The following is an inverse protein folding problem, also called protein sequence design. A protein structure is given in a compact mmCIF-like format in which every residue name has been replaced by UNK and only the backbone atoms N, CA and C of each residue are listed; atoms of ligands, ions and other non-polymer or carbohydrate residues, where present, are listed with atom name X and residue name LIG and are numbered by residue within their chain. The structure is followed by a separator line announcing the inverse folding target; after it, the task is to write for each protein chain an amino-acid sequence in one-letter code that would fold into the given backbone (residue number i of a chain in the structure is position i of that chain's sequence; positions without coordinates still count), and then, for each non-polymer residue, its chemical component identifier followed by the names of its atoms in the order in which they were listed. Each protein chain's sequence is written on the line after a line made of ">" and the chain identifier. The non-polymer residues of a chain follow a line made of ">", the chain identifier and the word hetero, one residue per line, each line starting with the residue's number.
data_IF_379793518772
#
_entry.id   IF_379793518772
#
_cell.length_a   1.000
_cell.length_b   1.000
_cell.length_c   1.000
_cell.angle_alpha   90.00
_cell.angle_beta   90.00
_cell.angle_gamma   90.00
#
_symmetry.space_group_name_H-M   'P 1'
#
loop_
_entity.id
_entity.type
_entity.pdbx_description
1 polymer ?
#
# COMPACT_ATOMS: atom_id res chain seq x y z
N UNK A 1 21.66 82.92 -35.15
CA UNK A 1 21.44 82.12 -35.59
C UNK A 1 20.55 81.18 -34.54
N UNK A 2 19.68 81.26 -34.46
CA UNK A 2 18.72 80.82 -33.11
C UNK A 2 18.06 79.13 -33.32
N UNK A 3 18.96 78.37 -31.98
CA UNK A 3 18.61 76.61 -32.05
C UNK A 3 17.36 76.66 -31.20
N UNK A 4 16.74 76.38 -32.24
CA UNK A 4 14.86 75.25 -32.09
C UNK A 4 15.63 74.52 -31.03
N UNK A 5 14.90 74.10 -29.48
CA UNK A 5 15.08 72.94 -29.29
C UNK A 5 13.86 72.33 -28.68
N UNK A 6 13.41 70.86 -29.81
CA UNK A 6 12.16 70.02 -29.50
C UNK A 6 12.61 69.98 -28.25
N UNK A 7 11.26 69.54 -27.42
CA UNK A 7 10.76 68.42 -26.65
C UNK A 7 9.66 67.77 -26.69
N UNK A 8 10.23 65.99 -27.36
CA UNK A 8 9.90 65.38 -27.04
C UNK A 8 8.93 64.50 -25.86
N UNK A 9 7.96 64.78 -25.73
CA UNK A 9 6.84 64.04 -24.80
C UNK A 9 6.98 62.90 -24.88
N UNK A 10 7.35 61.54 -24.13
CA UNK A 10 7.41 60.72 -24.01
C UNK A 10 6.35 59.92 -23.34
N UNK A 11 5.23 59.49 -23.35
CA UNK A 11 4.07 58.87 -23.18
C UNK A 11 4.01 57.37 -22.86
N UNK A 12 4.43 57.51 -21.45
CA UNK A 12 4.38 56.22 -20.94
C UNK A 12 2.98 55.56 -21.08
N UNK A 13 2.62 54.99 -22.25
CA UNK A 13 1.37 54.00 -21.48
C UNK A 13 1.67 52.45 -20.86
N UNK A 14 1.01 52.42 -20.11
CA UNK A 14 0.82 51.41 -18.72
C UNK A 14 -0.04 49.98 -19.38
N UNK A 15 0.58 49.27 -19.77
CA UNK A 15 -0.06 48.29 -20.16
C UNK A 15 -1.62 47.60 -19.22
N UNK A 16 -2.23 48.18 -19.44
CA UNK A 16 -3.85 47.09 -18.67
C UNK A 16 -3.58 45.66 -18.58
N UNK A 17 -3.33 45.75 -17.12
CA UNK A 17 -3.04 44.00 -16.78
C UNK A 17 -4.25 43.13 -17.24
N UNK A 18 -4.19 42.46 -18.14
CA UNK A 18 -5.10 41.08 -18.74
C UNK A 18 -5.08 40.62 -17.36
N UNK A 19 -6.22 40.40 -16.33
CA UNK A 19 -6.54 39.68 -15.56
C UNK A 19 -7.01 38.33 -16.46
N UNK A 20 -5.87 37.67 -16.26
CA UNK A 20 -6.20 36.27 -16.46
C UNK A 20 -7.69 35.61 -16.04
N UNK A 21 -8.58 35.68 -16.85
CA UNK A 21 -9.95 34.68 -16.41
C UNK A 21 -9.45 33.20 -16.02
N UNK A 22 -8.92 33.34 -14.76
CA UNK A 22 -8.87 31.65 -14.89
C UNK A 22 -10.06 30.89 -14.81
N UNK A 23 -10.20 30.00 -16.16
CA UNK A 23 -11.22 29.45 -15.94
C UNK A 23 -11.11 27.96 -15.16
N UNK A 24 -11.96 27.93 -14.15
CA UNK A 24 -11.77 27.08 -13.33
C UNK A 24 -12.18 25.80 -14.22
N UNK A 25 -11.53 24.76 -13.43
CA UNK A 25 -10.94 23.18 -14.80
C UNK A 25 -12.40 23.04 -14.70
N UNK A 26 -12.63 23.14 -15.75
CA UNK A 26 -14.43 21.74 -15.83
C UNK A 26 -13.98 20.42 -15.24
N UNK A 27 -14.26 20.29 -13.94
CA UNK A 27 -14.46 19.10 -13.59
C UNK A 27 -15.39 17.88 -13.83
N UNK A 28 -15.27 17.19 -14.34
CA UNK A 28 -15.87 15.85 -14.93
C UNK A 28 -17.32 15.49 -13.69
N UNK A 29 -18.08 15.53 -14.42
CA UNK A 29 -19.35 14.91 -13.19
C UNK A 29 -18.74 13.79 -12.68
N UNK A 30 -19.35 13.88 -11.61
CA UNK A 30 -19.51 12.38 -10.80
C UNK A 30 -20.20 11.15 -11.35
N UNK A 31 -19.85 10.16 -11.54
CA UNK A 31 -20.87 9.03 -11.51
C UNK A 31 -21.17 8.52 -11.03
N UNK A 32 -20.65 8.75 -9.60
CA UNK A 32 -21.06 7.70 -8.47
C UNK A 32 -22.08 8.27 -8.07
N UNK A 33 -23.16 7.70 -7.58
CA UNK A 33 -24.78 8.35 -7.25
C UNK A 33 -24.27 8.80 -5.90
N UNK A 34 -24.88 9.85 -5.41
CA UNK A 34 -25.30 10.36 -4.23
C UNK A 34 -23.77 11.23 -3.79
N UNK A 35 -22.50 10.79 -4.60
CA UNK A 35 -21.33 11.71 -4.70
C UNK A 35 -21.38 12.79 -4.90
N UNK A 36 -20.76 14.08 -4.30
CA UNK A 36 -20.85 16.09 -4.35
C UNK A 36 -19.34 16.08 -4.58
N UNK A 37 -18.71 17.06 -5.09
CA UNK A 37 -17.64 17.45 -5.07
C UNK A 37 -16.54 17.72 -3.46
N UNK A 38 -17.61 18.20 -2.71
CA UNK A 38 -17.26 18.52 -1.33
C UNK A 38 -16.76 17.01 -0.60
N UNK A 39 -17.10 16.11 -1.13
CA UNK A 39 -16.84 14.58 -0.29
C UNK A 39 -15.69 14.18 -0.94
N UNK A 40 -14.63 14.98 -2.30
CA UNK A 40 -13.68 14.61 -2.58
C UNK A 40 -12.64 15.30 -1.54
N UNK A 41 -12.82 15.93 -0.44
CA UNK A 41 -11.99 16.64 0.63
C UNK A 41 -11.82 16.29 1.63
N UNK A 42 -10.64 16.16 2.11
CA UNK A 42 -11.00 15.10 3.37
C UNK A 42 -11.49 16.57 4.36
N UNK A 43 -11.15 17.89 4.21
CA UNK A 43 -11.59 18.94 5.22
C UNK A 43 -13.14 18.76 5.29
N UNK A 44 -13.90 18.39 4.30
CA UNK A 44 -15.30 18.38 4.47
C UNK A 44 -15.19 17.01 5.72
N UNK A 45 -14.76 16.09 5.43
CA UNK A 45 -15.18 14.98 6.71
C UNK A 45 -14.64 15.07 7.76
N UNK A 46 -13.42 16.14 8.11
CA UNK A 46 -12.65 16.12 9.35
C UNK A 46 -13.77 17.03 9.99
N UNK A 47 -14.26 18.49 9.33
CA UNK A 47 -14.89 19.04 9.56
C UNK A 47 -16.35 18.55 10.21
N UNK A 48 -16.85 17.52 9.94
CA UNK A 48 -18.15 17.31 10.22
C UNK A 48 -17.73 15.80 11.78
N UNK A 49 -16.15 15.84 12.11
CA UNK A 49 -15.72 15.33 13.20
C UNK A 49 -16.15 15.87 15.08
N UNK A 50 -16.54 15.33 15.94
CA UNK A 50 -16.62 16.12 17.15
C UNK A 50 -15.84 16.49 17.56
N UNK A 51 -14.65 15.69 17.58
CA UNK A 51 -12.99 15.80 18.22
C UNK A 51 -11.91 15.30 17.24
N UNK A 52 -12.09 15.97 15.90
CA UNK A 52 -11.07 15.43 15.27
C UNK A 52 -9.76 15.32 15.48
N UNK A 53 -8.74 15.06 16.63
CA UNK A 53 -7.66 15.59 16.91
C UNK A 53 -7.40 14.51 18.02
N UNK A 54 -8.09 13.71 18.72
CA UNK A 54 -8.73 13.05 19.91
C UNK A 54 -7.94 11.56 19.75
N UNK A 55 -6.69 11.35 20.18
CA UNK A 55 -6.22 9.98 20.14
C UNK A 55 -7.01 9.16 19.98
N UNK A 56 -6.88 7.78 18.95
CA UNK A 56 -8.24 6.90 19.09
C UNK A 56 -7.12 5.97 20.06
N UNK A 57 -5.85 5.35 19.60
CA UNK A 57 -5.34 4.81 20.62
C UNK A 57 -3.65 5.01 21.00
N UNK A 58 -3.27 5.03 21.73
CA UNK A 58 -2.15 5.42 22.25
C UNK A 58 -0.69 5.07 21.71
N UNK A 59 0.54 5.15 21.78
CA UNK A 59 1.41 4.27 21.05
C UNK A 59 1.57 3.16 22.23
N UNK A 60 1.23 3.20 23.51
CA UNK A 60 1.28 2.19 24.30
C UNK A 60 0.23 0.76 23.81
N UNK A 61 -0.75 1.51 23.45
CA UNK A 61 -1.85 0.38 23.35
C UNK A 61 -1.30 -0.11 21.41
N UNK A 62 -1.23 0.98 20.90
CA UNK A 62 -0.75 -0.03 19.71
C UNK A 62 0.33 -0.76 19.68
N UNK A 63 1.55 -0.44 20.11
CA UNK A 63 2.27 -1.80 20.87
C UNK A 63 1.68 -3.39 21.31
N UNK A 64 0.79 -3.03 22.20
CA UNK A 64 0.05 -3.68 23.01
C UNK A 64 -0.77 -4.75 21.65
N UNK A 65 -1.29 -3.45 20.60
CA UNK A 65 -2.15 -4.51 19.96
C UNK A 65 -1.19 -5.32 18.68
N UNK A 66 -0.20 -4.61 18.35
CA UNK A 66 0.50 -5.24 17.75
C UNK A 66 1.63 -6.41 18.36
N UNK A 67 2.15 -7.00 19.54
CA UNK A 67 2.09 -8.14 20.11
C UNK A 67 1.34 -9.21 20.33
N UNK A 68 0.11 -8.76 20.47
CA UNK A 68 -0.99 -9.54 20.58
C UNK A 68 -1.80 -9.85 18.82
N UNK A 69 -1.56 -9.43 18.07
CA UNK A 69 -1.56 -9.49 16.37
C UNK A 69 -0.27 -10.72 16.31
N UNK A 70 0.60 -10.48 16.24
CA UNK A 70 2.43 -11.56 16.28
C UNK A 70 1.96 -12.29 17.04
N UNK A 71 1.24 -12.61 18.21
CA UNK A 71 1.18 -13.84 19.08
C UNK A 71 -0.30 -14.71 18.75
N UNK A 72 -1.36 -13.91 18.07
CA UNK A 72 -2.38 -15.11 17.71
C UNK A 72 -2.85 -14.66 16.42
N UNK A 73 -2.31 -14.16 15.38
CA UNK A 73 -2.96 -14.20 14.19
C UNK A 73 -1.88 -14.64 13.27
N UNK A 74 -2.57 -15.83 12.74
CA UNK A 74 -1.87 -17.18 12.03
C UNK A 74 -0.90 -16.63 10.26
N UNK A 75 -1.29 -15.30 10.22
CA UNK A 75 -1.12 -14.99 9.16
C UNK A 75 0.10 -13.77 9.09
N UNK A 76 0.12 -13.79 10.60
CA UNK A 76 1.72 -12.70 11.01
C UNK A 76 2.98 -13.86 11.54
N UNK A 77 3.88 -13.37 10.68
CA UNK A 77 5.29 -14.32 11.20
C UNK A 77 6.25 -13.51 11.92
N UNK A 78 6.70 -13.91 13.08
CA UNK A 78 8.06 -13.35 14.21
C UNK A 78 9.15 -13.88 13.28
N UNK A 79 9.83 -13.55 12.44
CA UNK A 79 10.97 -13.15 12.15
C UNK A 79 12.21 -13.37 12.65
N UNK A 80 12.53 -12.91 14.02
CA UNK A 80 13.16 -12.76 15.03
C UNK A 80 12.99 -14.25 15.76
N UNK A 81 11.64 -14.68 15.79
CA UNK A 81 11.73 -16.12 16.73
C UNK A 81 11.54 -17.27 15.94
N UNK A 82 12.19 -17.07 14.81
CA UNK A 82 12.37 -17.97 13.64
C UNK A 82 13.64 -19.38 14.02
N UNK A 83 13.25 -20.63 14.18
CA UNK A 83 14.82 -21.36 14.56
C UNK A 83 15.93 -20.88 13.77
N UNK A 84 16.65 -21.67 14.28
CA UNK A 84 18.57 -21.11 13.38
C UNK A 84 18.09 -22.49 12.13
N UNK A 85 17.61 -23.22 12.39
CA UNK A 85 17.17 -24.15 11.41
C UNK A 85 15.63 -24.54 10.64
N UNK A 86 14.93 -24.56 9.48
CA UNK A 86 13.83 -24.39 8.77
C UNK A 86 13.56 -25.97 8.63
N UNK A 87 12.19 -26.62 9.00
CA UNK A 87 12.15 -28.19 7.99
C UNK A 87 11.97 -27.89 6.55
N UNK A 88 12.51 -28.45 6.00
CA UNK A 88 12.07 -28.43 4.46
C UNK A 88 10.58 -28.84 4.06
N UNK A 89 10.29 -29.71 4.61
CA UNK A 89 8.45 -30.09 4.68
C UNK A 89 7.55 -28.78 4.53
N UNK A 90 7.94 -27.99 5.43
CA UNK A 90 7.27 -26.57 5.88
C UNK A 90 7.49 -25.49 4.88
N UNK A 91 8.57 -25.38 4.04
CA UNK A 91 9.09 -24.67 3.15
C UNK A 91 8.21 -25.23 1.33
N UNK A 92 8.44 -26.91 1.56
CA UNK A 92 7.49 -27.57 0.45
C UNK A 92 6.41 -26.94 0.66
N UNK A 93 5.66 -26.77 1.85
CA UNK A 93 4.25 -26.27 2.12
C UNK A 93 3.72 -25.15 1.91
N UNK A 94 5.02 -24.47 2.40
CA UNK A 94 4.55 -22.26 1.95
C UNK A 94 4.69 -22.65 0.89
N UNK A 95 5.62 -23.20 -0.65
CA UNK A 95 5.44 -23.07 -1.82
C UNK A 95 4.54 -23.57 -2.30
N UNK A 96 3.81 -24.74 -2.28
CA UNK A 96 2.72 -25.43 -2.74
C UNK A 96 1.73 -25.00 -2.23
N UNK A 97 1.20 -23.96 -1.01
CA UNK A 97 -0.13 -23.71 -1.04
C UNK A 97 -0.16 -22.20 -1.57
N UNK A 98 1.06 -21.30 -2.04
CA UNK A 98 1.03 -20.41 -3.20
C UNK A 98 0.77 -20.53 -4.58
N UNK A 99 1.87 -21.81 -4.70
CA UNK A 99 2.42 -21.38 -6.45
C UNK A 99 1.71 -22.36 -7.14
N UNK A 100 0.35 -22.64 -6.84
CA UNK A 100 -0.47 -23.39 -7.80
C UNK A 100 -1.66 -22.45 -9.01
N UNK A 101 -1.00 -23.32 -10.08
CA UNK A 101 -1.87 -22.95 -11.34
C UNK A 101 -3.13 -23.01 -11.56
N UNK A 102 -3.99 -21.74 -11.83
CA UNK A 102 -4.87 -21.75 -11.78
C UNK A 102 -5.70 -22.64 -13.22
N UNK A 103 -6.86 -23.19 -12.41
CA UNK A 103 -7.61 -24.39 -13.65
C UNK A 103 -7.70 -23.96 -14.99
N UNK A 104 -8.70 -22.98 -15.11
CA UNK A 104 -8.74 -21.85 -16.10
C UNK A 104 -7.67 -21.16 -17.15
N UNK A 105 -7.79 -21.42 -18.54
CA UNK A 105 -6.87 -20.63 -19.50
C UNK A 105 -6.55 -19.58 -18.60
N UNK A 106 -5.27 -18.66 -19.27
CA UNK A 106 -4.58 -17.98 -18.82
C UNK A 106 -4.14 -17.07 -20.33
N UNK A 107 -4.15 -15.89 -20.32
CA UNK A 107 -3.82 -14.82 -20.89
C UNK A 107 -2.50 -14.01 -20.71
N UNK A 108 -1.46 -13.48 -20.96
CA UNK A 108 -0.69 -12.98 -21.55
C UNK A 108 -0.55 -11.62 -21.94
N UNK A 109 -0.26 -9.88 -21.67
CA UNK A 109 -0.55 -9.24 -21.63
C UNK A 109 -0.55 -8.66 -22.81
N UNK A 110 -0.08 -9.89 -23.92
CA UNK A 110 -0.95 -9.41 -25.46
C UNK A 110 -2.61 -10.10 -26.07
N UNK A 111 -3.08 -10.78 -24.56
CA UNK A 111 -4.19 -11.21 -24.84
C UNK A 111 -3.93 -12.91 -25.72
N UNK A 112 -2.60 -13.33 -25.96
CA UNK A 112 -2.45 -14.59 -26.34
C UNK A 112 -2.57 -15.58 -24.99
N UNK A 113 -3.77 -16.76 -25.64
CA UNK A 113 -3.27 -17.53 -24.76
C UNK A 113 -1.82 -18.08 -24.25
N UNK A 114 -1.55 -18.62 -22.84
CA UNK A 114 -0.57 -19.23 -22.33
C UNK A 114 -0.41 -20.23 -22.34
N UNK A 115 0.30 -20.80 -22.79
CA UNK A 115 0.82 -22.60 -23.38
C UNK A 115 0.98 -22.99 -22.33
N UNK A 116 0.72 -24.79 -22.19
CA UNK A 116 0.26 -25.50 -20.66
C UNK A 116 1.96 -26.23 -20.90
N UNK A 117 2.65 -25.99 -21.65
CA UNK A 117 4.23 -26.26 -21.48
C UNK A 117 4.88 -24.85 -21.05
N UNK A 118 5.05 -23.73 -21.19
CA UNK A 118 4.92 -22.78 -20.61
C UNK A 118 4.81 -22.44 -18.82
N UNK A 119 3.25 -22.96 -18.55
CA UNK A 119 3.01 -23.06 -17.14
C UNK A 119 3.37 -24.01 -16.41
N UNK A 120 3.67 -25.14 -17.14
CA UNK A 120 4.89 -26.30 -16.47
C UNK A 120 6.20 -26.04 -16.42
N UNK A 121 7.23 -25.01 -17.63
CA UNK A 121 7.99 -24.89 -17.17
C UNK A 121 8.41 -23.76 -16.05
N UNK A 122 7.26 -22.73 -15.76
CA UNK A 122 7.38 -22.15 -14.55
C UNK A 122 7.64 -22.63 -13.06
N UNK A 123 6.26 -23.46 -13.22
CA UNK A 123 6.39 -24.29 -12.09
C UNK A 123 7.74 -25.45 -11.68
N UNK A 124 7.99 -25.35 -12.45
CA UNK A 124 9.40 -26.56 -12.42
C UNK A 124 10.51 -25.39 -11.97
N UNK A 125 10.71 -24.20 -12.36
CA UNK A 125 11.69 -23.56 -12.21
C UNK A 125 10.89 -23.20 -10.28
N UNK A 126 10.40 -23.67 -10.07
CA UNK A 126 10.24 -23.86 -8.31
C UNK A 126 11.40 -24.41 -8.13
N UNK A 127 11.53 -25.49 -8.46
CA UNK A 127 12.45 -26.16 -7.94
C UNK A 127 12.30 -27.44 -6.89
N UNK A 128 11.02 -27.51 -6.30
CA UNK A 128 10.48 -28.33 -5.57
C UNK A 128 11.49 -29.28 -4.68
N UNK A 129 11.72 -30.26 -6.13
CA UNK A 129 12.82 -30.89 -5.62
C UNK A 129 13.89 -30.75 -5.49
N UNK A 130 14.79 -29.64 -4.98
CA UNK A 130 15.91 -29.29 -4.67
C UNK A 130 15.40 -28.88 -3.10
N UNK A 131 14.32 -28.66 -2.59
CA UNK A 131 14.39 -28.13 -0.74
C UNK A 131 14.51 -29.15 -0.44
N UNK A 132 15.73 -28.70 0.16
CA UNK A 132 16.62 -29.62 1.83
C UNK A 132 15.56 -30.48 2.31
N UNK A 133 15.57 -31.19 3.55
CA UNK A 133 15.28 -32.30 4.42
C UNK A 133 15.35 -30.63 5.06
N UNK A 134 16.13 -30.47 5.43
CA UNK A 134 16.62 -29.17 6.49
C UNK A 134 17.65 -28.34 5.95
N UNK A 135 17.31 -26.66 5.85
CA UNK A 135 18.62 -25.66 6.04
C UNK A 135 18.67 -24.56 6.82
N UNK A 136 19.78 -23.83 7.24
CA UNK A 136 19.76 -23.06 7.89
C UNK A 136 18.99 -21.93 7.40
N UNK A 137 18.45 -20.67 8.52
CA UNK A 137 18.10 -20.14 8.50
C UNK A 137 18.37 -18.94 7.99
N UNK A 138 18.30 -18.38 6.45
CA UNK A 138 19.55 -17.23 6.01
C UNK A 138 18.21 -15.69 6.32
N UNK A 139 18.42 -14.76 6.53
CA UNK A 139 18.05 -13.68 6.91
C UNK A 139 18.49 -12.38 5.85
N UNK A 140 17.68 -11.87 5.31
CA UNK A 140 17.36 -10.57 4.12
C UNK A 140 16.76 -9.26 4.55
N UNK A 141 16.95 -8.52 3.44
CA UNK A 141 16.38 -7.42 3.93
C UNK A 141 16.10 -6.66 2.74
N UNK A 142 14.95 -5.92 1.60
CA UNK A 142 15.11 -5.18 0.85
C UNK A 142 15.51 -4.50 0.37
N UNK A 143 15.70 -4.32 -0.94
CA UNK A 143 17.08 -3.27 -1.00
C UNK A 143 16.38 -1.73 -1.73
N UNK A 144 14.96 -2.22 -2.45
CA UNK A 144 13.96 -1.65 -3.27
C UNK A 144 12.64 -1.97 -3.41
N UNK A 145 11.44 -1.35 -3.45
CA UNK A 145 10.19 -1.38 -4.13
C UNK A 145 10.36 -3.09 -4.67
N UNK A 146 9.95 -4.13 -4.21
CA UNK A 146 10.08 -5.63 -4.94
C UNK A 146 8.42 -6.15 -4.98
N UNK A 147 8.07 -6.93 -6.17
CA UNK A 147 6.64 -7.39 -6.18
C UNK A 147 6.77 -9.13 -5.91
N UNK A 148 5.81 -9.60 -4.99
CA UNK A 148 5.73 -10.81 -4.71
C UNK A 148 5.01 -11.09 -5.55
N UNK A 149 5.48 -12.73 -6.01
CA UNK A 149 4.94 -13.55 -7.11
C UNK A 149 4.65 -14.95 -6.98
N UNK A 150 3.47 -15.36 -6.79
CA UNK A 150 2.94 -16.76 -6.96
C UNK A 150 4.10 -17.69 -7.57
N UNK A 151 4.67 -17.01 -8.26
CA UNK A 151 5.64 -18.37 -9.35
C UNK A 151 6.81 -17.61 -9.41
N UNK A 152 8.03 -17.79 -9.54
CA UNK A 152 9.40 -17.62 -9.67
C UNK A 152 9.28 -17.18 -11.23
N UNK A 153 8.64 -16.21 -11.38
CA UNK A 153 8.94 -15.44 -13.17
C UNK A 153 7.83 -13.94 -13.38
N UNK A 154 8.57 -13.63 -14.16
CA UNK A 154 8.26 -12.04 -14.80
C UNK A 154 6.94 -12.14 -15.09
N UNK A 155 6.25 -13.14 -15.91
CA UNK A 155 5.13 -13.76 -17.12
C UNK A 155 3.58 -12.90 -16.34
N UNK A 156 3.41 -11.95 -16.68
CA UNK A 156 1.65 -11.36 -16.51
C UNK A 156 1.03 -12.35 -16.52
N UNK A 157 -0.06 -12.77 -16.26
CA UNK A 157 -1.05 -13.45 -16.45
C UNK A 157 -2.54 -13.26 -16.06
N UNK A 158 -3.24 -13.35 -17.00
CA UNK A 158 -5.13 -12.71 -16.87
C UNK A 158 -5.83 -13.96 -17.24
N UNK A 159 -7.32 -13.94 -16.68
CA UNK A 159 -8.43 -14.85 -16.93
C UNK A 159 -9.00 -14.40 -18.27
N UNK A 160 -8.60 -13.46 -18.58
CA UNK A 160 -9.02 -13.19 -20.41
C UNK A 160 -8.32 -12.03 -20.92
N UNK A 161 -8.30 -12.38 -22.05
CA UNK A 161 -7.54 -11.59 -23.18
C UNK A 161 -7.94 -9.73 -23.40
N UNK A 162 -7.59 -9.17 -22.95
CA UNK A 162 -7.92 -7.88 -22.51
C UNK A 162 -8.31 -7.47 -21.38
N UNK A 163 -7.96 -7.96 -20.44
CA UNK A 163 -7.83 -8.32 -18.62
C UNK A 163 -6.41 -7.64 -18.49
N UNK A 164 -6.16 -6.24 -17.97
CA UNK A 164 -4.65 -5.74 -17.84
C UNK A 164 -4.53 -5.29 -16.18
N UNK A 165 -5.88 -5.74 -15.25
CA UNK A 165 -5.77 -5.08 -13.85
C UNK A 165 -5.51 -6.20 -13.15
N UNK A 166 -5.68 -7.70 -13.41
CA UNK A 166 -5.72 -8.23 -12.38
C UNK A 166 -4.26 -9.62 -12.85
N UNK A 167 -3.26 -9.42 -12.47
CA UNK A 167 -2.38 -10.23 -13.08
C UNK A 167 -2.60 -11.30 -11.84
N UNK A 168 -2.71 -12.67 -12.29
CA UNK A 168 -2.78 -13.64 -11.27
C UNK A 168 -1.96 -14.46 -10.52
N UNK A 169 -0.55 -13.90 -11.16
CA UNK A 169 0.70 -14.11 -10.64
C UNK A 169 1.50 -13.30 -9.65
N UNK A 170 0.53 -11.77 -9.43
CA UNK A 170 1.07 -11.12 -8.84
C UNK A 170 0.01 -10.91 -7.26
N UNK A 171 0.72 -10.88 -5.90
CA UNK A 171 0.52 -10.87 -4.88
C UNK A 171 0.73 -10.45 -3.90
N UNK A 172 1.74 -9.28 -4.10
CA UNK A 172 1.76 -7.95 -2.82
C UNK A 172 3.00 -7.79 -3.63
N UNK A 173 3.65 -6.51 -2.49
CA UNK A 173 5.03 -6.05 -2.46
C UNK A 173 5.74 -6.10 -1.36
N UNK A 174 6.66 -6.04 -1.16
CA UNK A 174 7.80 -5.46 0.07
C UNK A 174 8.56 -4.20 -0.64
N UNK A 175 8.98 -3.44 0.71
CA UNK A 175 9.58 -2.12 0.81
C UNK A 175 11.01 -1.81 0.78
N UNK A 176 11.69 -1.48 0.57
CA UNK A 176 13.14 -0.87 1.71
C UNK A 176 12.90 -1.02 2.61
N UNK A 177 13.91 -2.11 3.66
CA UNK A 177 13.99 -1.94 4.87
C UNK A 177 12.92 -3.25 5.50
N UNK A 178 12.29 -3.60 4.37
CA UNK A 178 10.89 -5.11 5.11
C UNK A 178 12.09 -5.96 5.11
N UNK A 179 12.45 -6.55 6.07
CA UNK A 179 13.18 -7.62 6.79
C UNK A 179 11.93 -9.05 6.24
N UNK A 180 13.62 -9.85 5.72
CA UNK A 180 12.88 -11.53 5.12
C UNK A 180 13.66 -12.46 5.60
N UNK A 181 13.28 -13.95 5.35
CA UNK A 181 13.88 -15.21 5.39
C UNK A 181 14.17 -15.93 4.18
N UNK A 182 15.27 -15.71 4.02
CA UNK A 182 15.37 -16.64 2.34
C UNK A 182 14.55 -18.05 2.45
N UNK A 183 13.49 -18.74 2.37
CA UNK A 183 13.66 -19.95 1.97
C UNK A 183 14.36 -21.42 1.05
N UNK A 184 13.91 -20.59 0.23
CA UNK A 184 14.20 -21.17 -0.85
C UNK A 184 14.94 -20.64 -2.37
N UNK A 185 15.68 -21.15 -3.07
CA UNK A 185 16.16 -20.76 -4.51
C UNK A 185 15.38 -21.04 -5.40
N UNK A 186 14.71 -20.26 -6.64
CA UNK A 186 14.79 -20.96 -8.14
C UNK A 186 15.29 -21.50 -8.69
N UNK A 187 14.89 -22.57 -9.76
CA UNK A 187 15.96 -23.22 -10.59
C UNK A 187 17.23 -22.43 -11.59
N UNK A 188 16.52 -21.34 -11.99
CA UNK A 188 17.18 -20.15 -12.68
C UNK A 188 18.37 -19.49 -12.03
N UNK A 189 18.18 -19.32 -10.48
CA UNK A 189 18.77 -18.74 -9.71
C UNK A 189 18.44 -17.41 -9.49
N UNK A 190 17.62 -16.48 -10.40
CA UNK A 190 16.95 -15.66 -10.32
C UNK A 190 16.05 -15.16 -9.04
N UNK A 191 15.69 -15.92 -8.47
CA UNK A 191 14.24 -15.56 -7.42
C UNK A 191 15.13 -16.46 -6.12
N UNK A 192 14.08 -15.70 -5.30
CA UNK A 192 14.15 -16.23 -3.82
C UNK A 192 12.50 -16.47 -3.37
N UNK A 193 12.55 -17.67 -2.83
CA UNK A 193 10.91 -17.87 -1.73
C UNK A 193 11.38 -17.35 -0.83
N UNK A 194 10.74 -15.94 -0.41
CA UNK A 194 11.53 -15.15 1.07
C UNK A 194 9.31 -15.17 1.90
N UNK A 195 10.13 -15.53 3.34
CA UNK A 195 8.91 -15.06 4.23
C UNK A 195 8.76 -13.86 5.07
N UNK A 196 8.13 -12.74 4.87
CA UNK A 196 8.31 -11.67 5.39
C UNK A 196 7.40 -11.80 6.37
N UNK A 197 7.18 -10.18 7.34
CA UNK A 197 6.17 -10.39 8.78
C UNK A 197 4.61 -10.95 8.34
N UNK A 198 3.94 -10.15 7.08
CA UNK A 198 3.03 -10.66 6.41
C UNK A 198 3.10 -11.46 5.31
N UNK A 199 3.94 -12.12 4.91
CA UNK A 199 3.66 -12.76 3.29
C UNK A 199 4.65 -14.24 3.10
N UNK A 200 4.43 -14.82 2.38
CA UNK A 200 5.42 -16.04 2.01
C UNK A 200 5.13 -15.67 0.20
N UNK A 201 6.36 -16.02 -0.38
CA UNK A 201 5.74 -15.86 -1.90
C UNK A 201 7.33 -15.58 -2.50
N UNK A 202 7.42 -15.52 -3.89
CA UNK A 202 8.86 -15.30 -4.34
C UNK A 202 8.51 -13.62 -4.78
N UNK A 203 10.41 -13.49 -4.89
CA UNK A 203 10.60 -12.10 -4.92
C UNK A 203 11.86 -12.40 -6.14
N UNK A 204 12.23 -11.41 -6.99
CA UNK A 204 13.78 -11.51 -7.65
C UNK A 204 14.55 -10.98 -6.74
N UNK A 205 15.50 -11.90 -6.85
CA UNK A 205 17.07 -11.89 -6.01
C UNK A 205 17.61 -10.65 -5.66
N UNK A 206 17.73 -9.83 -7.37
CA UNK A 206 18.57 -8.86 -6.96
C UNK A 206 17.84 -7.76 -5.77
N UNK A 207 16.62 -7.63 -5.49
CA UNK A 207 15.92 -6.98 -4.40
C UNK A 207 16.31 -7.19 -2.90
N UNK A 208 16.76 -8.17 -2.78
CA UNK A 208 17.48 -8.32 -1.55
C UNK A 208 18.37 -8.74 -0.86
N UNK A 209 19.07 -7.96 -0.23
CA UNK A 209 20.19 -8.27 0.56
C UNK A 209 20.07 -9.38 1.66
N UNK A 210 21.13 -10.26 1.79
CA UNK A 210 21.51 -11.15 2.59
C UNK A 210 22.50 -10.28 3.98
N UNK A 211 22.24 -10.83 5.02
CA UNK A 211 23.06 -10.33 6.32
C UNK A 211 22.52 -10.35 7.76
N UNK A 212 23.28 -10.36 8.41
CA UNK A 212 23.40 -10.65 9.97
C UNK A 212 21.66 -10.33 10.40
N UNK A 213 21.20 -11.25 11.27
CA UNK A 213 20.20 -11.13 11.75
C UNK A 213 19.78 -9.98 12.65
N UNK A 214 20.91 -9.99 13.76
CA UNK A 214 20.84 -8.79 14.65
C UNK A 214 21.30 -7.29 13.80
N UNK A 215 21.50 -7.35 12.66
CA UNK A 215 21.84 -6.07 12.01
C UNK A 215 20.44 -6.07 11.68
N UNK A 216 20.26 -6.63 10.73
CA UNK A 216 18.69 -6.09 10.04
C UNK A 216 17.64 -5.64 10.97
N UNK A 217 17.17 -6.43 12.14
CA UNK A 217 16.54 -6.11 13.33
C UNK A 217 17.20 -4.85 14.05
N UNK A 218 17.63 -4.72 14.63
CA UNK A 218 18.77 -3.35 14.67
C UNK A 218 18.59 -1.98 14.04
N UNK A 219 18.47 -2.22 12.53
CA UNK A 219 18.44 -1.51 11.77
C UNK A 219 17.14 -0.87 12.08
N UNK A 220 16.05 -1.45 11.84
CA UNK A 220 14.42 -1.34 11.94
C UNK A 220 13.92 -0.87 13.33
N UNK A 221 15.20 -0.79 14.12
CA UNK A 221 14.65 -0.42 15.79
C UNK A 221 15.69 1.06 15.94
N UNK A 222 16.20 1.22 15.21
CA UNK A 222 17.32 2.40 15.19
C UNK A 222 16.20 3.99 15.23
N UNK A 223 17.12 4.31 16.08
CA UNK A 223 16.21 6.13 16.26
C UNK A 223 17.79 7.12 16.58
N UNK A 224 17.43 8.35 16.00
CA UNK A 224 16.41 8.76 15.48
C UNK A 224 15.70 8.18 14.09
N UNK A 225 14.58 8.19 13.59
CA UNK A 225 14.01 7.78 12.46
C UNK A 225 12.75 8.78 11.72
N UNK A 226 12.68 8.36 10.30
CA UNK A 226 11.71 9.09 9.51
C UNK A 226 10.52 8.22 9.47
N UNK A 227 9.68 8.58 9.68
CA UNK A 227 8.37 7.48 8.91
C UNK A 227 7.51 8.26 7.72
N UNK A 228 7.64 7.30 6.87
CA UNK A 228 6.82 8.00 5.51
C UNK A 228 5.37 8.67 5.52
N UNK A 229 5.36 9.43 5.71
CA UNK A 229 4.06 10.03 5.71
C UNK A 229 2.91 10.40 4.39
N UNK A 230 3.79 10.68 3.10
CA UNK A 230 2.97 10.88 2.03
C UNK A 230 2.84 9.63 1.36
N UNK A 231 1.91 9.62 0.15
CA UNK A 231 1.96 8.31 -0.67
C UNK A 231 3.03 7.62 -0.62
N UNK A 232 3.86 8.37 -1.18
CA UNK A 232 5.24 7.85 -1.49
C UNK A 232 6.57 9.10 -1.09
N UNK A 233 7.79 8.78 -0.85
CA UNK A 233 9.03 9.50 -0.84
C UNK A 233 10.36 9.16 -1.66
N UNK A 234 10.78 10.07 -2.26
CA UNK A 234 11.53 9.35 -2.82
C UNK A 234 13.36 10.10 -2.62
N UNK A 235 14.16 9.17 -2.66
CA UNK A 235 15.60 9.83 -2.12
C UNK A 235 16.05 10.35 -3.43
N UNK A 236 16.85 11.65 -3.17
CA UNK A 236 17.72 12.34 -3.89
C UNK A 236 18.41 11.69 -5.25
N UNK A 237 18.01 11.81 -6.74
CA UNK A 237 19.07 11.03 -7.69
C UNK A 237 20.40 11.60 -7.82
N UNK A 238 20.89 10.41 -7.55
CA UNK A 238 22.62 10.82 -7.13
C UNK A 238 23.25 9.73 -8.14
N UNK A 239 24.30 10.09 -9.11
CA UNK A 239 24.65 9.45 -10.15
C UNK A 239 25.76 8.54 -9.28
N UNK A 240 26.51 9.39 -8.46
CA UNK A 240 27.95 8.27 -7.72
C UNK A 240 27.63 7.48 -7.29
N UNK A 241 26.01 7.40 -6.47
CA UNK A 241 25.69 5.69 -5.69
C UNK A 241 24.21 5.72 -6.27
N UNK A 242 24.30 4.79 -7.53
CA UNK A 242 23.01 4.58 -7.98
C UNK A 242 22.21 3.72 -7.18
N UNK A 243 22.99 2.66 -6.10
CA UNK A 243 21.74 1.59 -5.08
C UNK A 243 21.00 2.40 -4.00
N UNK A 244 21.35 3.72 -3.97
CA UNK A 244 20.27 4.60 -3.00
C UNK A 244 19.95 5.70 -3.74
N UNK A 245 20.08 6.31 -5.21
CA UNK A 245 19.27 7.27 -6.11
C UNK A 245 18.04 6.75 -6.32
N UNK A 246 17.16 8.02 -6.03
CA UNK A 246 15.62 7.53 -6.70
C UNK A 246 14.79 6.72 -6.63
N UNK A 247 15.25 6.12 -5.11
CA UNK A 247 14.89 5.33 -4.37
C UNK A 247 13.60 5.32 -3.71
N UNK A 248 12.60 4.76 -3.83
CA UNK A 248 10.75 4.85 -3.73
C UNK A 248 11.00 4.31 -2.41
N UNK A 249 10.10 4.71 -1.28
CA UNK A 249 9.92 4.85 -0.08
C UNK A 249 8.18 4.99 -0.49
N UNK A 250 7.47 3.96 0.71
CA UNK A 250 6.11 3.92 0.39
C UNK A 250 5.59 4.03 2.05
N UNK A 251 4.54 5.11 1.82
CA UNK A 251 3.63 5.64 3.18
C UNK A 251 3.66 4.24 4.37
N UNK A 252 4.25 4.65 5.71
CA UNK A 252 4.34 4.01 6.32
C UNK A 252 6.00 3.21 6.43
N UNK A 253 6.72 3.48 5.84
CA UNK A 253 8.49 3.03 5.56
C UNK A 253 8.61 3.48 6.60
N UNK A 254 9.77 3.35 7.57
CA UNK A 254 10.35 3.91 8.49
C UNK A 254 11.75 3.66 8.12
N UNK A 255 12.89 4.61 8.18
CA UNK A 255 13.96 4.65 7.72
C UNK A 255 15.09 5.41 8.80
N UNK A 256 15.88 4.70 9.36
CA UNK A 256 17.27 5.46 10.62
C UNK A 256 17.41 6.80 9.86
N UNK A 257 17.64 8.07 10.45
CA UNK A 257 18.09 9.24 10.67
C UNK A 257 19.55 9.24 10.84
N UNK A 258 20.94 9.62 9.81
CA UNK A 258 22.23 9.66 10.83
C UNK A 258 22.20 11.72 10.69
N UNK A 259 21.78 11.74 12.48
CA UNK A 259 21.78 12.78 12.81
C UNK A 259 22.75 13.51 12.91
N UNK A 260 23.88 12.89 13.14
CA UNK A 260 25.16 13.88 13.84
C UNK A 260 26.01 13.56 12.29
N UNK A 261 25.76 13.74 11.60
CA UNK A 261 26.54 13.68 10.07
C UNK A 261 26.75 15.39 10.00
N UNK A 262 28.50 15.17 9.53
CA UNK A 262 28.58 16.60 9.46
C UNK A 262 28.19 17.53 8.79
N UNK A 263 27.58 18.79 8.90
CA UNK A 263 27.00 19.68 8.14
C UNK A 263 28.10 19.81 6.20
N UNK A 264 29.76 19.96 6.66
CA UNK A 264 30.11 19.99 5.66
C UNK A 264 30.68 18.99 4.37
N UNK A 265 30.12 17.90 5.20
CA UNK A 265 30.09 16.22 4.21
C UNK A 265 28.81 16.16 3.53
N UNK A 266 29.79 15.83 2.06
CA UNK A 266 28.70 15.73 0.81
C UNK A 266 28.49 14.20 1.35
N UNK A 267 27.27 13.87 1.05
CA UNK A 267 26.62 12.59 0.76
C UNK A 267 26.39 12.33 -0.89
N UNK A 268 27.30 11.61 -1.53
CA UNK A 268 26.55 11.19 -2.70
C UNK A 268 27.36 12.37 -3.61
N UNK A 269 28.12 13.29 -3.72
CA UNK A 269 28.50 14.24 -3.90
C UNK A 269 27.55 15.66 -3.81
N UNK A 270 26.63 15.65 -2.49
CA UNK A 270 26.00 16.71 -2.74
C UNK A 270 25.66 17.11 -1.15
N UNK A 271 26.25 18.23 -0.87
CA UNK A 271 25.88 18.69 0.81
C UNK A 271 24.14 18.72 1.52
N UNK A 272 24.22 18.03 2.69
CA UNK A 272 22.84 17.75 3.09
C UNK A 272 22.09 19.34 3.63
N UNK A 273 22.11 20.18 3.04
CA UNK A 273 21.73 21.49 4.04
C UNK A 273 19.95 21.28 3.33
N UNK A 274 19.73 21.25 2.32
CA UNK A 274 18.34 20.91 2.21
C UNK A 274 17.72 19.49 2.44
N UNK A 275 17.68 18.59 2.93
CA UNK A 275 17.71 17.26 2.90
C UNK A 275 17.76 16.72 4.56
N UNK A 276 17.30 15.35 5.00
CA UNK A 276 17.60 14.59 6.16
C UNK A 276 18.99 13.49 5.19
N UNK A 277 19.87 13.25 5.91
CA UNK A 277 20.84 12.15 5.69
C UNK A 277 20.10 10.88 6.50
N UNK A 278 19.33 10.22 5.71
CA UNK A 278 18.90 9.22 5.72
C UNK A 278 19.83 7.57 5.55
N UNK A 279 19.95 6.49 6.29
CA UNK A 279 20.84 5.42 6.06
C UNK A 279 19.06 3.81 5.48
N UNK A 280 20.03 3.95 4.23
CA UNK A 280 19.39 2.73 3.28
C UNK A 280 19.86 1.32 2.81
N UNK A 281 19.36 0.18 3.15
CA UNK A 281 19.63 -0.77 3.09
C UNK A 281 20.42 -1.19 1.58
N UNK A 282 21.55 -1.52 1.39
CA UNK A 282 22.03 -1.89 0.04
C UNK A 282 22.58 -2.94 -0.52
N UNK A 283 21.90 -3.46 -1.55
CA UNK A 283 23.11 -4.96 -1.83
C UNK A 283 24.27 -4.85 -2.73
N UNK A 284 25.50 -5.95 -1.49
CA UNK A 284 26.55 -5.95 -2.72
C UNK A 284 26.35 -6.82 -4.17
N UNK A 285 27.56 -6.82 -4.52
CA UNK A 285 28.11 -7.45 -5.84
C UNK A 285 27.64 -9.05 -5.29
N UNK A 286 28.07 -9.13 -3.97
CA UNK A 286 27.94 -10.53 -3.79
C UNK A 286 26.53 -11.44 -3.55
N UNK A 287 25.67 -10.03 -3.28
CA UNK A 287 24.22 -10.36 -2.13
C UNK A 287 24.42 -9.87 -1.25
N UNK A 288 25.31 -9.58 -0.29
CA UNK A 288 25.64 -9.40 0.85
C UNK A 288 24.78 -8.05 1.22
N UNK A 289 24.58 -7.91 2.63
CA UNK A 289 23.27 -6.60 3.00
C UNK A 289 24.74 -5.38 3.68
N UNK A 290 24.67 -4.33 3.24
CA UNK A 290 25.15 -3.07 3.96
C UNK A 290 24.65 -1.82 3.94
N UNK A 291 24.62 -1.06 4.80
CA UNK A 291 24.01 0.23 4.44
C UNK A 291 24.88 1.62 4.41
N UNK A 292 24.10 2.61 3.60
CA UNK A 292 24.51 3.50 2.88
C UNK A 292 23.74 4.53 3.14
N UNK A 293 24.26 5.89 3.56
CA UNK A 293 23.75 7.05 3.43
C UNK A 293 23.19 7.62 2.27
N UNK A 294 21.86 8.27 2.13
CA UNK A 294 20.99 8.84 0.89
C UNK A 294 20.67 10.08 1.38
N UNK A 295 20.35 10.67 0.42
CA UNK A 295 19.49 12.57 1.05
C UNK A 295 18.24 11.97 0.38
N UNK A 296 17.11 12.39 1.52
CA UNK A 296 15.81 12.50 1.52
C UNK A 296 15.51 14.30 1.36
N UNK A 297 14.77 14.62 0.35
CA UNK A 297 14.55 16.19 0.25
C UNK A 297 13.55 16.59 1.52
N UNK A 298 14.01 17.52 2.18
CA UNK A 298 12.67 17.99 3.22
C UNK A 298 11.38 18.27 2.58
N UNK A 299 11.52 18.67 1.21
CA UNK A 299 9.85 18.72 0.97
C UNK A 299 9.01 17.32 1.04
N UNK A 300 9.93 16.07 1.14
CA UNK A 300 9.09 15.14 1.22
C UNK A 300 8.48 15.26 2.50
N UNK A 301 7.21 14.47 2.50
CA UNK A 301 6.02 14.09 3.53
C UNK A 301 6.52 12.77 4.38
N UNK A 302 7.02 13.44 5.02
CA UNK A 302 7.68 12.12 6.71
C UNK A 302 7.61 12.89 8.26
N UNK A 303 7.59 12.11 8.87
CA UNK A 303 7.41 12.65 10.36
C UNK A 303 8.41 12.19 11.04
N UNK A 304 8.74 12.47 12.51
CA UNK A 304 10.04 12.19 12.92
C UNK A 304 9.35 11.28 13.99
N UNK A 305 8.75 10.47 13.78
CA UNK A 305 7.76 9.30 14.29
C UNK A 305 5.94 9.54 13.56
N UNK A 306 5.64 7.97 14.38
CA UNK A 306 4.34 7.34 13.90
C UNK A 306 3.65 8.99 14.15
N UNK A 307 2.51 8.63 13.37
CA UNK A 307 1.50 9.36 13.76
C UNK A 307 1.19 9.57 14.46
N UNK A 308 -0.05 10.64 15.24
CA UNK A 308 -1.01 9.97 16.39
C UNK A 308 -2.46 9.65 15.82
N UNK A 309 -2.84 8.24 15.83
CA UNK A 309 -3.76 8.04 15.69
C UNK A 309 -5.29 8.91 16.13
N UNK A 310 -5.33 9.34 15.17
CA UNK A 310 -6.41 10.38 15.30
C UNK A 310 -7.40 10.07 14.06
N UNK A 311 -8.90 10.29 14.37
CA UNK A 311 -9.63 10.18 13.39
C UNK A 311 -9.11 11.16 11.86
N UNK A 312 -9.24 12.08 12.54
CA UNK A 312 -8.52 13.35 11.48
C UNK A 312 -7.98 12.59 10.60
N UNK A 313 -6.30 12.16 11.16
CA UNK A 313 -4.89 11.90 10.62
C UNK A 313 -5.56 10.54 9.82
N UNK A 314 -6.13 10.05 10.21
CA UNK A 314 -6.31 8.36 9.44
C UNK A 314 -7.58 9.15 7.74
N UNK A 315 -8.31 10.13 8.03
CA UNK A 315 -8.65 10.70 6.80
C UNK A 315 -8.06 11.28 5.97
N UNK A 316 -7.05 12.14 6.41
CA UNK A 316 -5.60 12.68 6.15
C UNK A 316 -5.14 11.60 5.17
N UNK A 317 -4.41 10.59 6.09
CA UNK A 317 -3.65 10.09 5.49
C UNK A 317 -4.53 9.25 3.92
N UNK A 318 -5.39 8.84 4.03
CA UNK A 318 -6.28 7.93 2.78
C UNK A 318 -7.00 8.66 1.77
N UNK A 319 -6.86 10.30 1.94
CA UNK A 319 -7.23 10.97 0.59
C UNK A 319 -5.64 11.27 0.00
N UNK A 320 -4.35 11.00 0.27
CA UNK A 320 -3.33 10.65 -0.09
C UNK A 320 -3.46 10.41 -1.60
N UNK A 321 -4.02 8.88 -1.51
CA UNK A 321 -3.74 7.88 -2.83
C UNK A 321 -5.38 8.51 -3.47
N UNK A 322 -6.23 9.34 -3.24
CA UNK A 322 -7.51 9.66 -4.00
C UNK A 322 -7.01 9.80 -5.28
N UNK A 323 -7.90 8.96 -6.16
CA UNK A 323 -7.43 8.92 -7.79
C UNK A 323 -6.33 8.15 -8.20
N UNK A 324 -5.66 7.50 -7.13
CA UNK A 324 -4.47 6.64 -7.12
C UNK A 324 -5.60 5.14 -8.35
N UNK A 325 -4.63 4.69 -9.27
CA UNK A 325 -4.93 3.46 -9.97
C UNK A 325 -5.20 2.43 -9.48
N UNK A 326 -5.96 1.40 -9.44
CA UNK A 326 -6.26 0.20 -8.79
C UNK A 326 -5.01 -0.77 -9.28
N UNK A 327 -4.32 -1.42 -8.37
CA UNK A 327 -2.84 -2.02 -8.07
C UNK A 327 -3.36 -3.75 -7.99
N UNK A 328 -3.94 -4.41 -8.29
CA UNK A 328 -3.72 -6.06 -7.66
C UNK A 328 -2.47 -6.57 -7.52
N UNK A 329 -2.55 -6.60 -5.77
CA UNK A 329 -0.95 -7.16 -5.59
C UNK A 329 0.28 -6.28 -5.25
N UNK A 330 -0.45 -4.91 -5.48
CA UNK A 330 0.61 -3.84 -5.84
C UNK A 330 1.44 -3.63 -6.98
N UNK A 331 0.29 -4.33 -7.80
CA UNK A 331 0.82 -3.92 -9.49
C UNK A 331 0.92 -2.50 -9.76
N UNK A 332 0.98 -2.14 -10.81
CA UNK A 332 1.79 -1.00 -11.40
C UNK A 332 2.37 0.11 -10.32
N UNK A 333 3.02 0.01 -9.35
CA UNK A 333 3.31 0.94 -8.40
C UNK A 333 2.32 1.68 -7.71
N UNK A 334 1.35 0.83 -7.67
CA UNK A 334 0.24 0.98 -7.21
C UNK A 334 -0.09 0.24 -5.75
N UNK A 335 -1.71 0.03 -5.71
CA UNK A 335 -2.51 -0.36 -4.06
C UNK A 335 -3.25 -1.37 -4.82
N UNK A 336 -3.68 -2.38 -3.81
CA UNK A 336 -4.82 -2.85 -3.90
C UNK A 336 -5.44 -2.60 -2.97
N UNK A 337 -7.00 -2.74 -2.28
CA UNK A 337 -7.60 -2.57 -1.25
C UNK A 337 -7.07 -2.85 0.01
N UNK A 338 -6.77 -3.82 0.24
CA UNK A 338 -5.56 -4.07 1.28
C UNK A 338 -5.03 -3.93 1.78
N UNK A 339 -3.88 -3.78 1.07
CA UNK A 339 -2.91 -3.20 0.68
C UNK A 339 -3.12 -1.05 1.21
N UNK A 340 -3.83 -0.73 0.29
CA UNK A 340 -4.45 0.63 0.95
C UNK A 340 -4.45 0.99 2.25
N UNK A 341 -5.58 -0.05 2.67
CA UNK A 341 -5.81 0.19 4.03
C UNK A 341 -4.56 -0.06 4.81
N UNK A 342 -3.48 -1.03 4.96
CA UNK A 342 -2.12 -1.65 5.12
C UNK A 342 -1.11 -0.84 5.61
N UNK A 343 -1.11 0.17 4.64
CA UNK A 343 -0.08 1.43 4.27
C UNK A 343 -0.64 2.05 5.02
N UNK A 344 -2.05 3.06 5.03
CA UNK A 344 -2.01 3.87 5.60
C UNK A 344 -2.36 3.82 7.40
N UNK A 345 -2.71 2.47 7.63
CA UNK A 345 -2.18 1.92 9.64
C UNK A 345 -0.92 1.83 9.96
N UNK A 346 -0.34 1.63 9.06
CA UNK A 346 1.40 1.58 8.88
C UNK A 346 1.96 2.99 9.35
N UNK A 347 1.46 4.12 8.67
CA UNK A 347 1.71 5.11 9.07
C UNK A 347 1.93 6.00 10.30
N UNK A 348 0.37 4.71 11.25
CA UNK A 348 0.33 5.37 12.41
C UNK A 348 0.95 4.36 13.17
N UNK A 349 2.06 3.10 12.96
CA UNK A 349 2.93 2.02 13.31
C UNK A 349 1.92 0.89 13.90
N UNK A 350 0.30 0.69 13.21
CA UNK A 350 -0.33 -0.15 13.47
C UNK A 350 -0.50 -1.51 12.75
N UNK A 351 0.25 -2.01 12.63
CA UNK A 351 0.41 -3.96 12.13
C UNK A 351 -1.07 -4.40 12.07
N UNK A 352 -1.25 -4.52 10.84
CA UNK A 352 -2.53 -5.76 10.08
C UNK A 352 -2.39 -6.57 9.00
N UNK A 353 -2.94 -7.55 8.77
CA UNK A 353 -2.45 -8.98 8.08
C UNK A 353 -2.54 -7.94 6.22
N UNK A 354 -2.11 -8.97 5.57
CA UNK A 354 -1.82 -8.13 3.88
C UNK A 354 -3.41 -8.03 3.51
N UNK A 355 -3.87 -9.87 4.04
CA UNK A 355 -4.52 -9.93 2.89
C UNK A 355 -5.98 -9.63 3.36
N UNK A 356 -6.98 -9.41 2.75
CA UNK A 356 -8.53 -8.92 3.21
C UNK A 356 -9.20 -10.45 3.75
N UNK A 357 -8.65 -11.23 3.35
CA UNK A 357 -9.12 -12.81 4.43
C UNK A 357 -8.93 -12.84 5.30
N UNK A 358 -7.05 -12.23 5.30
CA UNK A 358 -6.78 -12.20 6.88
C UNK A 358 -7.41 -11.27 7.89
N UNK A 359 -7.58 -10.36 6.80
CA UNK A 359 -7.98 -8.71 8.00
C UNK A 359 -8.97 -8.98 8.50
N UNK A 360 -10.44 -9.45 7.61
CA UNK A 360 -11.70 -10.07 7.97
C UNK A 360 -11.92 -10.59 9.50
N UNK A 361 -10.91 -11.74 9.75
CA UNK A 361 -11.12 -12.70 10.52
C UNK A 361 -9.67 -12.53 11.44
N UNK A 362 -9.34 -11.43 11.22
CA UNK A 362 -7.79 -11.08 12.28
C UNK A 362 -8.59 -11.38 13.88
N UNK A 363 -8.42 -12.61 14.88
CA UNK A 363 -8.67 -12.54 16.32
C UNK A 363 -7.86 -11.31 17.19
N UNK A 364 -6.77 -10.71 16.61
CA UNK A 364 -6.10 -9.70 17.31
C UNK A 364 -6.92 -8.02 17.34
N UNK A 365 -7.88 -8.20 16.34
CA UNK A 365 -8.68 -6.59 16.18
C UNK A 365 -10.04 -6.81 16.85
N UNK A 366 -10.46 -5.65 17.41
CA UNK A 366 -11.51 -5.65 17.98
C UNK A 366 -13.12 -5.70 16.37
N UNK A 367 -13.45 -7.54 16.34
CA UNK A 367 -14.15 -7.59 15.02
C UNK A 367 -15.50 -7.73 15.56
N UNK A 368 -16.17 -7.16 14.68
CA UNK A 368 -18.01 -7.03 14.65
C UNK A 368 -18.26 -8.33 13.59
N UNK A 369 -18.30 -10.01 13.68
CA UNK A 369 -18.42 -10.42 12.83
C UNK A 369 -20.07 -10.88 12.35
N UNK A 370 -20.30 -10.75 11.04
CA UNK A 370 -21.72 -10.97 10.78
C UNK A 370 -21.50 -12.47 9.88
N UNK A 371 -22.67 -13.44 10.01
CA UNK A 371 -23.02 -14.79 9.31
C UNK A 371 -24.01 -15.02 8.26
N UNK A 372 -24.56 -15.54 7.96
CA UNK A 372 -26.11 -15.96 7.23
C UNK A 372 -27.29 -15.91 8.04
N UNK A 373 -27.13 -15.59 9.43
CA UNK A 373 -28.52 -15.46 9.95
C UNK A 373 -28.34 -13.63 10.52
N UNK A 374 -27.68 -13.41 10.03
CA UNK A 374 -27.59 -12.15 10.63
C UNK A 374 -29.11 -11.16 9.66
N UNK A 375 -29.97 -10.05 9.94
CA UNK A 375 -30.51 -9.31 8.98
C UNK A 375 -29.58 -8.13 8.32
N UNK A 376 -30.56 -8.03 7.16
CA UNK A 376 -30.06 -6.36 6.47
C UNK A 376 -29.92 -5.95 7.36
N UNK A 377 -30.86 -5.67 8.37
CA UNK A 377 -31.22 -4.02 9.41
C UNK A 377 -30.35 -4.41 10.00
N UNK A 378 -29.51 -5.21 10.72
CA UNK A 378 -28.71 -5.19 12.13
C UNK A 378 -27.17 -4.92 10.92
N UNK A 379 -27.01 -5.32 10.17
CA UNK A 379 -25.80 -4.94 8.89
C UNK A 379 -25.33 -3.31 9.00
N UNK A 380 -27.30 -2.99 8.38
CA UNK A 380 -27.14 -1.13 8.34
C UNK A 380 -26.94 -0.51 9.69
N UNK A 381 -27.62 -1.10 10.90
CA UNK A 381 -27.67 -0.54 12.14
C UNK A 381 -25.49 -0.96 12.06
N UNK A 382 -25.20 -1.72 12.46
CA UNK A 382 -23.57 -1.45 12.22
C UNK A 382 -22.93 -1.04 11.59
N UNK A 383 -22.78 -0.79 10.35
CA UNK A 383 -22.58 0.37 9.35
C UNK A 383 -23.08 2.12 10.34
N UNK A 384 -23.73 2.31 10.60
CA UNK A 384 -24.57 3.58 10.72
C UNK A 384 -23.43 3.95 12.18
N UNK A 385 -23.26 3.04 12.98
CA UNK A 385 -22.49 2.94 13.88
C UNK A 385 -20.81 3.07 13.88
N UNK A 386 -20.68 3.14 12.38
CA UNK A 386 -19.03 2.96 12.03
C UNK A 386 -18.56 4.25 11.92
N UNK A 387 -17.13 4.37 12.37
CA UNK A 387 -16.59 5.40 12.23
C UNK A 387 -15.32 5.42 11.54
N UNK A 388 -14.75 6.75 11.11
CA UNK A 388 -14.20 6.78 10.59
C UNK A 388 -12.55 5.89 11.14
N UNK A 389 -12.22 5.25 9.97
CA UNK A 389 -10.97 4.21 10.03
C UNK A 389 -11.40 3.10 10.29
N UNK A 390 -12.64 2.28 10.73
CA UNK A 390 -13.15 1.36 10.58
C UNK A 390 -13.23 0.65 9.57
N UNK A 391 -13.09 -0.74 9.45
CA UNK A 391 -12.83 -1.60 7.99
C UNK A 391 -13.90 -2.23 7.51
N UNK A 392 -14.61 -2.35 6.52
CA UNK A 392 -15.70 -3.29 6.38
C UNK A 392 -15.68 -4.21 5.30
N UNK A 393 -15.61 -5.42 5.80
CA UNK A 393 -14.73 -6.76 4.94
C UNK A 393 -16.37 -7.35 4.16
N UNK A 394 -16.30 -7.36 2.75
CA UNK A 394 -17.24 -8.10 2.03
C UNK A 394 -15.77 -9.66 1.26
N UNK A 395 -16.93 -10.09 1.16
CA UNK A 395 -15.51 -11.61 0.39
C UNK A 395 -15.12 -10.65 -0.81
N UNK A 396 -13.51 -11.15 -0.49
CA UNK A 396 -12.69 -10.37 -1.56
C UNK A 396 -12.36 -8.61 -1.40
N UNK A 397 -12.96 -8.32 -0.70
CA UNK A 397 -12.95 -6.76 -0.51
C UNK A 397 -12.82 -6.08 0.77
N UNK A 398 -12.86 -4.91 0.98
CA UNK A 398 -12.11 -3.88 2.01
C UNK A 398 -12.43 -2.56 1.81
N UNK A 399 -13.29 -1.91 2.56
CA UNK A 399 -13.74 -0.24 2.27
C UNK A 399 -13.20 0.28 3.88
N UNK A 400 -12.81 1.26 3.72
CA UNK A 400 -12.50 2.51 4.98
C UNK A 400 -13.74 3.43 4.99
N UNK A 401 -14.36 3.30 6.37
CA UNK A 401 -15.35 4.09 6.68
C UNK A 401 -14.68 5.67 6.87
N UNK A 402 -15.09 6.72 6.41
CA UNK A 402 -14.96 8.25 6.31
C UNK A 402 -15.59 8.92 6.69
N UNK A 403 -16.64 8.63 7.53
CA UNK A 403 -17.95 9.29 7.57
C UNK A 403 -19.21 9.19 7.06
N UNK A 404 -20.04 10.14 7.38
CA UNK A 404 -21.74 9.98 7.29
C UNK A 404 -22.05 11.34 6.31
N UNK A 405 -23.48 11.00 5.46
CA UNK A 405 -23.52 12.33 4.80
C UNK A 405 -25.11 12.88 5.84
N UNK A 406 -25.80 13.75 5.36
CA UNK A 406 -26.56 14.37 6.38
C UNK A 406 -28.32 13.57 6.16
N UNK A 407 -28.15 12.61 5.87
CA UNK A 407 -29.12 11.52 5.49
C UNK A 407 -28.84 10.45 5.88
N UNK A 408 -27.54 10.27 6.63
CA UNK A 408 -27.47 8.96 7.51
C UNK A 408 -26.82 7.96 5.99
N UNK A 409 -26.32 8.23 5.46
CA UNK A 409 -25.67 7.04 4.39
C UNK A 409 -23.76 7.41 5.09
N UNK A 410 -23.79 6.18 4.72
CA UNK A 410 -22.55 5.81 5.05
C UNK A 410 -21.09 6.21 4.08
N UNK A 411 -20.33 6.13 3.98
CA UNK A 411 -19.26 6.53 3.51
C UNK A 411 -17.80 6.53 3.55
N UNK A 412 -17.48 5.53 2.27
CA UNK A 412 -16.10 4.54 2.53
C UNK A 412 -15.26 5.08 1.53
N UNK A 413 -13.63 5.32 1.60
CA UNK A 413 -12.85 5.81 0.81
C UNK A 413 -12.18 3.92 0.98
N UNK A 414 -11.79 3.48 -0.87
CA UNK A 414 -11.35 2.42 -1.11
C UNK A 414 -10.62 2.34 -2.56
N UNK A 415 -10.09 1.38 -2.31
CA UNK A 415 -9.37 1.01 -4.13
C UNK A 415 -9.72 -0.32 -4.44
N UNK A 416 -10.71 0.32 -5.39
CA UNK A 416 -11.51 -0.48 -5.93
C UNK A 416 -11.52 -0.88 -7.78
N UNK A 417 -11.64 -1.94 -8.10
CA UNK A 417 -11.72 -2.45 -9.23
C UNK A 417 -13.41 -1.57 -9.89
N UNK A 418 -14.26 -1.48 -9.34
CA UNK A 418 -15.62 -0.48 -9.28
C UNK A 418 -16.58 -0.66 -8.41
N UNK A 419 -17.76 -0.58 -9.06
CA UNK A 419 -19.23 -0.46 -7.79
C UNK A 419 -20.27 -0.93 -8.97
N UNK A 420 -21.10 -1.43 -8.31
CA UNK A 420 -22.51 -1.18 -9.05
C UNK A 420 -23.52 -0.76 -7.63
N UNK A 421 -24.48 -0.25 -8.80
CA UNK A 421 -25.74 -0.33 -8.02
C UNK A 421 -27.22 0.02 -8.94
N UNK A 422 -28.61 -0.33 -8.16
CA UNK A 422 -29.52 -0.55 -9.11
C UNK A 422 -30.31 1.36 -9.24
N UNK A 423 -30.32 1.82 -9.83
CA UNK A 423 -31.05 3.55 -9.96
C UNK A 423 -32.50 3.03 -10.00
N UNK A 424 -33.19 4.12 -8.93
CA UNK A 424 -35.09 3.58 -8.63
C UNK A 424 -35.43 3.56 -10.03
N UNK A 425 -36.67 2.33 -9.94
CA UNK A 425 -37.50 2.35 -11.08
C UNK A 425 -36.87 1.73 -12.13
N UNK A 426 -35.35 1.23 -12.03
CA UNK A 426 -34.85 0.31 -12.94
C UNK A 426 -35.07 -0.82 -13.23
N UNK A 427 -34.83 -1.83 -13.59
CA UNK A 427 -34.54 -3.42 -13.96
C UNK A 427 -33.38 -3.53 -13.94
N UNK A 428 -32.27 -3.10 -14.11
CA UNK A 428 -30.60 -3.46 -14.63
C UNK A 428 -29.79 -2.64 -13.74
N UNK A 429 -28.78 -3.39 -13.15
CA UNK A 429 -27.28 -2.53 -12.59
C UNK A 429 -26.63 -1.79 -13.57
N UNK A 430 -26.70 -0.58 -12.92
CA UNK A 430 -25.53 0.56 -13.52
C UNK A 430 -24.55 -0.52 -12.91
N UNK A 431 -23.17 -0.24 -13.61
CA UNK A 431 -21.69 -1.00 -13.13
C UNK A 431 -21.01 0.27 -13.41
N UNK A 432 -19.92 1.20 -12.63
CA UNK A 432 -18.84 1.46 -13.02
C UNK A 432 -17.42 1.00 -12.92
N UNK A 433 -17.07 1.34 -13.79
CA UNK A 433 -15.66 0.89 -13.92
C UNK A 433 -14.28 1.68 -13.35
N UNK A 434 -14.32 1.80 -11.94
CA UNK A 434 -13.80 3.17 -11.43
C UNK A 434 -12.35 2.84 -11.07
N UNK A 435 -11.91 1.85 -11.06
CA UNK A 435 -10.36 0.97 -11.19
C UNK A 435 -9.15 2.35 -10.38
N UNK A 436 -9.41 2.62 -9.19
CA UNK A 436 -8.92 3.08 -8.70
C UNK A 436 -9.24 3.70 -7.02
N UNK A 437 -8.49 4.30 -6.34
CA UNK A 437 -9.23 4.75 -4.87
C UNK A 437 -9.83 6.19 -5.16
N UNK A 438 -11.26 5.74 -4.85
CA UNK A 438 -12.13 6.52 -4.59
C UNK A 438 -13.26 6.37 -3.25
N UNK A 439 -14.05 7.45 -3.29
CA UNK A 439 -15.22 7.73 -2.45
C UNK A 439 -16.50 7.06 -3.18
N UNK A 440 -16.93 6.27 -2.08
CA UNK A 440 -18.51 5.72 -2.62
C UNK A 440 -19.28 5.91 -1.08
N UNK A 441 -21.03 5.77 -1.55
CA UNK A 441 -21.87 5.76 -0.39
C UNK A 441 -21.78 3.98 -0.43
N UNK A 442 -22.21 3.25 0.85
CA UNK A 442 -21.58 2.10 0.90
C UNK A 442 -23.51 1.59 0.38
N UNK A 443 -24.23 2.11 1.41
CA UNK A 443 -25.80 1.81 1.18
C UNK A 443 -26.38 1.26 -0.08
N UNK A 444 -26.31 2.12 -0.91
CA UNK A 444 -27.07 2.10 -2.67
C UNK A 444 -26.03 0.85 -3.41
N UNK A 445 -24.79 0.65 -2.60
CA UNK A 445 -24.12 -0.76 -3.39
C UNK A 445 -24.38 -1.57 -3.47
N UNK A 446 -24.60 -2.49 -5.25
CA UNK A 446 -25.32 -3.83 -4.84
C UNK A 446 -24.38 -4.43 -5.61
N UNK A 447 -24.24 -6.01 -5.08
CA UNK A 447 -23.05 -6.92 -5.50
C UNK A 447 -23.91 -7.47 -7.05
N UNK A 448 -25.13 -7.45 -7.15
CA UNK A 448 -25.80 -8.24 -8.04
C UNK A 448 -26.98 -7.42 -8.34
N UNK A 449 -27.87 -8.18 -9.23
CA UNK A 449 -29.04 -7.42 -9.24
C UNK A 449 -30.02 -7.35 -7.83
N UNK A 450 -29.86 -8.46 -7.22
CA UNK A 450 -30.81 -8.34 -6.54
C UNK A 450 -30.34 -9.01 -5.31
N UNK A 451 -29.07 -8.26 -4.45
CA UNK A 451 -28.45 -8.59 -3.52
C UNK A 451 -27.34 -7.57 -2.94
N UNK A 452 -28.03 -6.39 -2.08
CA UNK A 452 -27.27 -5.18 -1.68
C UNK A 452 -26.03 -5.75 -1.27
N UNK A 453 -24.91 -4.93 -1.82
CA UNK A 453 -23.24 -5.09 -0.88
C UNK A 453 -23.59 -5.27 0.80
N UNK A 454 -24.43 -4.66 1.02
CA UNK A 454 -24.39 -4.74 3.03
C UNK A 454 -24.42 -5.61 3.27
N UNK A 455 -25.53 -6.54 2.70
CA UNK A 455 -25.95 -8.25 2.86
C UNK A 455 -24.52 -8.79 2.86
N UNK A 456 -23.46 -8.50 2.09
CA UNK A 456 -22.19 -9.73 1.99
C UNK A 456 -21.47 -8.88 3.05
N UNK A 457 -21.72 -8.46 3.47
CA UNK A 457 -20.68 -7.79 4.69
C UNK A 457 -20.67 -9.42 5.87
N UNK A 458 -19.15 -9.60 6.34
CA UNK A 458 -18.98 -10.60 7.10
C UNK A 458 -18.26 -10.18 8.14
N UNK A 459 -17.92 -8.69 8.10
CA UNK A 459 -17.40 -8.38 9.75
C UNK A 459 -16.78 -6.52 8.92
N UNK A 460 -17.06 -6.34 10.38
CA UNK A 460 -16.36 -4.78 10.48
C UNK A 460 -15.11 -4.62 12.19
N UNK A 461 -14.13 -4.64 10.90
CA UNK A 461 -12.75 -4.53 12.34
C UNK A 461 -12.91 -2.96 12.55
N UNK A 462 -12.79 -3.03 14.37
CA UNK A 462 -12.37 -1.59 14.80
C UNK A 462 -11.23 -1.39 15.15
N UNK A 463 -10.12 -0.51 14.39
CA UNK A 463 -9.07 -0.42 14.99
C UNK A 463 -8.87 0.63 16.67
N UNK A 464 -9.90 0.27 16.99
CA UNK A 464 -10.19 0.71 18.64
C UNK A 464 -10.97 -0.26 19.63
N UNK A 465 -10.59 0.07 21.00
CA UNK A 465 -10.94 -0.81 21.74
C UNK A 465 -12.47 -1.14 21.62
#
# INVERSE_FOLDING_TARGET
>A
MRSTALLLSLLLALPAGLAARGHAPATPPLAVPGLLEAHLSPAHWIAALPDPDRVVLTPAQIAAQNARMQAEDPSIHDLEALPARIDGEQVRGWIEALSKLPERELFDDAGRPVPSDALRDIQANAALDAVPASQATRHGMVVARADLRAFPTRLRVFHSAGDRDIDRFQESALFPGDPVVVLHESRDGEWYFVLSQRYAAWIEKQYVAEGDREAIHAWGRRAPFLVVTGATARTAYTPENPRVSDVQLEMGVRVPVLADWPAMEAVNGQLPSAHHVIELPVRGVNGSLSFEPALLPRSAEVASDYLPLTEANLIRQSFKFLGERYGWGHSYNARDCSGFASEIYRSFGVLIPRNTSAQAVSPALNRLPFGAGDSHAARVEALREARPGDLVYIPGHVMMVIGHGNDGEVFAIHDTSGMSWKPEGADDLVRLHLNGVVVTPILPMMSNATTPTVDRITSIQRIRP
#
